data_IF_610022840190
#
_entry.id   IF_610022840190
#
_cell.length_a   1.000
_cell.length_b   1.000
_cell.length_c   1.000
_cell.angle_alpha   90.00
_cell.angle_beta   90.00
_cell.angle_gamma   90.00
#
_symmetry.space_group_name_H-M   'P 1'
#
loop_
_entity.id
_entity.type
_entity.pdbx_description
1 polymer ?
#
# COMPACT_ATOMS: atom_id res chain seq x y z
N UNK A 1 -2.64 9.92 24.62
CA UNK A 1 -1.93 8.87 22.96
C UNK A 1 -1.88 10.07 21.83
N UNK A 2 -3.04 10.60 21.39
CA UNK A 2 -3.07 11.38 19.81
C UNK A 2 -2.19 12.26 19.54
N UNK A 3 -1.55 13.22 20.45
CA UNK A 3 -1.03 14.13 20.73
C UNK A 3 0.52 13.86 21.07
N UNK A 4 0.86 12.69 21.71
CA UNK A 4 2.01 12.21 22.37
C UNK A 4 2.89 11.55 21.35
N UNK A 5 4.30 11.97 21.26
CA UNK A 5 5.03 10.98 20.06
C UNK A 5 5.51 9.85 20.85
N UNK A 6 5.10 8.44 20.39
CA UNK A 6 5.34 7.13 21.14
C UNK A 6 6.78 7.19 21.16
N UNK A 7 7.56 7.66 20.23
CA UNK A 7 9.05 7.12 19.76
C UNK A 7 10.06 8.14 21.37
N UNK A 8 9.72 9.21 21.03
CA UNK A 8 10.17 10.36 22.55
C UNK A 8 9.91 9.35 23.14
N UNK A 9 8.85 9.22 23.69
CA UNK A 9 9.00 7.93 25.28
C UNK A 9 10.06 7.06 25.04
N UNK A 10 9.58 6.49 23.80
CA UNK A 10 10.59 5.23 23.61
C UNK A 10 11.94 5.54 24.01
N UNK A 11 12.42 6.59 23.72
CA UNK A 11 13.85 7.08 23.67
C UNK A 11 14.59 6.97 24.83
N UNK A 12 13.61 7.24 26.13
CA UNK A 12 14.02 6.64 27.32
C UNK A 12 14.93 5.30 27.93
N UNK A 13 14.43 4.60 26.85
CA UNK A 13 15.15 3.01 27.06
C UNK A 13 16.17 2.15 25.80
N UNK A 14 15.89 2.83 24.50
CA UNK A 14 16.05 2.79 23.23
C UNK A 14 16.87 3.98 22.10
N UNK A 15 17.95 3.73 22.54
CA UNK A 15 18.35 5.46 21.62
C UNK A 15 18.17 5.33 20.82
N UNK A 16 17.66 6.57 19.71
CA UNK A 16 17.20 7.34 18.60
C UNK A 16 17.91 6.29 17.06
N UNK A 17 19.06 6.56 17.78
CA UNK A 17 20.42 6.22 16.61
C UNK A 17 19.37 4.41 16.19
N UNK A 18 19.02 3.37 17.46
CA UNK A 18 18.86 2.05 16.80
C UNK A 18 17.56 2.24 15.93
N UNK A 19 16.41 3.25 16.84
CA UNK A 19 15.20 3.31 16.06
C UNK A 19 15.43 3.54 14.43
N UNK A 20 16.53 4.58 14.36
CA UNK A 20 16.85 5.11 12.83
C UNK A 20 17.57 4.12 11.92
N UNK A 21 18.12 3.11 12.84
CA UNK A 21 19.04 1.92 12.04
C UNK A 21 17.83 0.87 11.64
N UNK A 22 16.90 0.66 12.61
CA UNK A 22 15.89 0.07 12.19
C UNK A 22 14.66 0.37 10.84
N UNK A 23 14.79 1.86 11.15
CA UNK A 23 14.18 1.85 9.90
C UNK A 23 14.81 1.88 8.56
N UNK A 24 16.02 2.21 8.54
CA UNK A 24 16.89 1.82 7.33
C UNK A 24 17.08 0.51 7.07
N UNK A 25 16.95 -0.24 8.19
CA UNK A 25 17.21 -1.83 7.40
C UNK A 25 15.65 -2.18 7.22
N UNK A 26 14.87 -1.68 7.61
CA UNK A 26 13.16 -1.92 6.89
C UNK A 26 13.30 -1.79 5.43
N UNK A 27 13.73 -0.23 4.75
CA UNK A 27 13.59 0.02 3.82
C UNK A 27 15.04 -0.54 2.85
N UNK A 28 16.01 -0.98 3.47
CA UNK A 28 16.68 -1.64 2.51
C UNK A 28 16.44 -3.33 2.29
N UNK A 29 15.71 -4.09 2.61
CA UNK A 29 14.87 -4.64 2.79
C UNK A 29 14.08 -4.81 1.99
N UNK A 30 13.32 -3.85 1.84
CA UNK A 30 12.05 -3.36 0.65
C UNK A 30 12.44 -3.42 -0.45
N UNK A 31 13.81 -2.67 -0.66
CA UNK A 31 14.82 -2.42 -1.92
C UNK A 31 15.19 -3.84 -2.76
N UNK A 32 16.10 -4.75 -1.20
CA UNK A 32 16.21 -5.46 -1.57
C UNK A 32 15.40 -6.79 -2.49
N UNK A 33 14.22 -6.61 -1.90
CA UNK A 33 13.05 -7.62 -1.80
C UNK A 33 12.70 -7.41 -3.36
N UNK A 34 12.09 -6.42 -3.68
CA UNK A 34 11.28 -5.64 -4.66
C UNK A 34 12.92 -6.03 -5.78
N UNK A 35 14.22 -5.73 -5.77
CA UNK A 35 15.00 -6.37 -6.56
C UNK A 35 14.76 -7.56 -7.09
N UNK A 36 14.93 -8.38 -6.30
CA UNK A 36 15.00 -9.72 -6.32
C UNK A 36 14.24 -10.05 -6.81
N UNK A 37 12.41 -9.56 -6.67
CA UNK A 37 11.15 -9.87 -7.48
C UNK A 37 11.29 -9.82 -8.56
N UNK A 38 11.97 -8.81 -8.72
CA UNK A 38 12.15 -8.16 -10.13
C UNK A 38 12.96 -8.98 -11.17
N UNK A 39 14.04 -9.32 -10.44
CA UNK A 39 14.58 -10.39 -11.14
C UNK A 39 14.26 -11.73 -11.66
N UNK A 40 13.32 -12.40 -10.89
CA UNK A 40 12.88 -13.53 -10.31
C UNK A 40 11.85 -13.84 -11.83
N UNK A 41 10.82 -12.86 -11.85
CA UNK A 41 9.84 -12.34 -12.85
C UNK A 41 10.07 -12.12 -13.71
N UNK A 42 11.30 -11.53 -14.31
CA UNK A 42 11.68 -10.79 -15.53
C UNK A 42 10.70 -9.92 -15.71
N UNK A 43 10.57 -9.10 -15.26
CA UNK A 43 9.43 -8.23 -15.27
C UNK A 43 9.93 -6.58 -15.83
N UNK A 44 11.33 -6.43 -15.47
CA UNK A 44 11.69 -5.29 -16.23
C UNK A 44 11.98 -5.77 -17.87
N UNK A 45 12.43 -7.39 -17.69
CA UNK A 45 12.68 -7.52 -19.64
C UNK A 45 11.51 -7.36 -19.83
N UNK A 46 10.15 -7.95 -19.54
CA UNK A 46 8.81 -7.74 -20.21
C UNK A 46 8.47 -6.57 -20.35
N UNK A 47 8.26 -5.56 -19.25
CA UNK A 47 8.22 -3.94 -19.48
C UNK A 47 8.79 -3.70 -20.88
N UNK A 48 10.02 -3.84 -20.80
CA UNK A 48 11.43 -3.45 -22.30
C UNK A 48 10.50 -3.72 -23.10
N UNK A 49 10.48 -4.85 -23.52
CA UNK A 49 10.26 -5.70 -24.81
C UNK A 49 8.46 -5.42 -25.22
N UNK A 50 7.73 -5.10 -23.84
CA UNK A 50 6.21 -4.53 -24.27
C UNK A 50 6.06 -3.06 -24.85
N UNK A 51 7.29 -2.26 -23.53
CA UNK A 51 7.19 -1.23 -24.28
C UNK A 51 7.81 -0.73 -26.15
N UNK A 52 8.91 -1.37 -26.43
CA UNK A 52 8.91 -1.75 -28.00
C UNK A 52 8.22 -2.21 -28.95
N UNK A 53 7.49 -2.78 -27.98
CA UNK A 53 6.13 -3.61 -29.24
C UNK A 53 5.25 -2.48 -29.15
N UNK A 54 4.77 -1.76 -28.43
CA UNK A 54 3.85 -1.12 -28.44
C UNK A 54 4.50 0.67 -28.81
N UNK A 55 5.59 1.11 -29.00
CA UNK A 55 6.29 1.76 -30.20
C UNK A 55 6.12 1.25 -31.27
N UNK A 56 6.50 0.18 -31.64
CA UNK A 56 6.13 -0.06 -32.93
C UNK A 56 5.04 -0.22 -33.67
N UNK A 57 4.04 -0.79 -32.55
CA UNK A 57 2.43 -0.03 -33.24
C UNK A 57 1.62 0.75 -32.63
N UNK A 58 2.39 2.33 -32.76
CA UNK A 58 2.03 3.06 -32.12
C UNK A 58 1.03 3.80 -33.56
N UNK A 59 0.41 4.67 -33.97
CA UNK A 59 -0.69 4.66 -34.89
C UNK A 59 -0.47 6.26 -35.07
N UNK A 60 0.24 7.08 -33.75
CA UNK A 60 0.25 8.02 -34.20
C UNK A 60 1.58 8.40 -32.73
N UNK A 61 2.65 9.92 -33.05
CA UNK A 61 3.35 10.01 -32.72
C UNK A 61 3.18 11.16 -31.33
N UNK A 62 3.06 10.81 -30.44
CA UNK A 62 2.81 11.90 -29.70
C UNK A 62 3.78 12.51 -29.24
N UNK A 63 3.29 14.02 -28.75
CA UNK A 63 4.26 14.78 -28.70
C UNK A 63 4.90 14.93 -26.86
N UNK A 64 5.92 15.85 -26.31
CA UNK A 64 6.90 15.67 -25.04
C UNK A 64 5.03 16.40 -24.28
N UNK A 65 4.62 17.17 -24.90
CA UNK A 65 3.76 17.46 -24.24
C UNK A 65 2.33 16.67 -23.86
N UNK A 66 1.90 16.57 -24.71
CA UNK A 66 1.19 15.01 -24.54
C UNK A 66 0.99 13.51 -23.59
N UNK A 67 2.22 13.39 -23.90
CA UNK A 67 3.12 12.70 -22.91
C UNK A 67 2.78 13.14 -21.49
N UNK A 68 3.79 13.95 -21.59
CA UNK A 68 3.43 14.57 -19.83
C UNK A 68 1.87 15.01 -19.34
N UNK A 69 1.24 14.91 -20.11
CA UNK A 69 -0.12 14.99 -19.41
C UNK A 69 -1.09 13.72 -19.39
N UNK A 70 -0.79 12.97 -20.71
CA UNK A 70 -1.30 11.77 -19.75
C UNK A 70 -0.33 11.06 -18.69
N UNK A 71 0.81 10.98 -18.51
CA UNK A 71 1.53 11.05 -17.67
C UNK A 71 1.02 11.38 -16.23
N UNK A 72 0.65 12.76 -16.29
CA UNK A 72 0.29 13.53 -15.10
C UNK A 72 -0.95 13.19 -14.74
N UNK A 73 -2.08 12.96 -15.87
CA UNK A 73 -3.12 12.26 -15.49
C UNK A 73 -3.25 11.14 -14.72
N UNK A 74 -2.80 9.97 -15.46
CA UNK A 74 -2.17 8.71 -14.99
C UNK A 74 -1.67 9.03 -13.55
N UNK A 75 -0.87 9.55 -13.13
CA UNK A 75 -0.77 10.05 -11.73
C UNK A 75 -1.98 10.20 -10.86
N UNK A 76 -2.73 11.03 -10.87
CA UNK A 76 -3.61 11.81 -10.57
C UNK A 76 -4.98 11.11 -10.15
N UNK A 77 -5.34 10.47 -11.86
CA UNK A 77 -6.50 9.37 -11.28
C UNK A 77 -5.94 8.11 -10.96
N UNK A 78 -5.53 7.28 -11.70
CA UNK A 78 -5.16 5.67 -11.39
C UNK A 78 -4.56 5.74 -10.21
N UNK A 79 -3.10 6.02 -9.83
CA UNK A 79 -2.47 5.83 -9.08
C UNK A 79 -2.97 6.56 -7.68
N UNK A 80 -3.57 7.80 -7.29
CA UNK A 80 -3.67 8.51 -6.21
C UNK A 80 -5.13 8.37 -5.88
N UNK A 81 -5.50 7.83 -6.67
CA UNK A 81 -7.22 7.73 -6.72
C UNK A 81 -7.30 6.25 -6.66
N UNK A 82 -6.60 5.01 -7.28
CA UNK A 82 -6.70 4.09 -8.09
C UNK A 82 -8.09 3.86 -8.47
N UNK A 83 -8.19 4.54 -9.29
CA UNK A 83 -9.61 4.66 -9.86
C UNK A 83 -10.11 3.46 -10.64
N UNK A 84 -8.70 2.61 -11.04
CA UNK A 84 -8.83 1.00 -11.77
C UNK A 84 -9.73 0.26 -11.01
N UNK A 85 -9.96 0.59 -9.70
CA UNK A 85 -10.76 -0.55 -8.45
C UNK A 85 -12.47 0.02 -9.12
N UNK A 86 -12.94 0.86 -9.79
CA UNK A 86 -14.15 1.40 -9.79
C UNK A 86 -14.37 2.60 -9.11
N UNK A 87 -16.05 2.40 -9.15
CA UNK A 87 -16.41 3.21 -7.89
C UNK A 87 -17.35 2.02 -7.13
N UNK A 88 -16.95 2.00 -5.93
CA UNK A 88 -17.41 1.21 -5.01
C UNK A 88 -16.54 0.86 -3.40
N UNK A 89 -17.45 0.24 -2.82
CA UNK A 89 -16.38 -0.22 -1.78
C UNK A 89 -14.91 -0.71 -1.16
N UNK A 90 -14.62 -1.41 -2.24
CA UNK A 90 -13.20 -1.80 -2.55
C UNK A 90 -11.99 -0.52 -2.63
N UNK A 91 -12.87 0.35 -3.64
CA UNK A 91 -11.90 1.80 -4.03
C UNK A 91 -12.03 2.62 -2.80
N UNK A 92 -12.82 2.54 -1.84
CA UNK A 92 -13.03 3.69 -0.68
C UNK A 92 -12.13 2.81 0.60
N UNK A 93 -12.12 0.78 0.85
CA UNK A 93 -11.19 0.66 1.47
C UNK A 93 -9.86 0.68 1.69
N UNK A 94 -9.59 0.15 -0.16
CA UNK A 94 -8.47 0.50 -0.58
C UNK A 94 -7.63 2.06 -0.50
N UNK A 95 -8.50 3.06 -0.48
CA UNK A 95 -8.14 4.23 -0.43
C UNK A 95 -8.09 4.55 1.25
N UNK A 96 -8.29 4.23 1.85
CA UNK A 96 -8.50 4.60 3.46
C UNK A 96 -7.41 3.83 3.72
N UNK A 97 -7.21 2.59 3.75
CA UNK A 97 -5.47 1.50 4.07
C UNK A 97 -4.43 2.09 2.97
N UNK A 98 -4.64 2.61 1.98
CA UNK A 98 -3.22 3.12 1.27
C UNK A 98 -2.80 4.40 1.85
N UNK A 99 -4.08 6.00 2.13
CA UNK A 99 -3.58 6.91 2.98
C UNK A 99 -3.27 6.54 4.15
N UNK A 100 -3.65 5.63 4.76
CA UNK A 100 -3.61 5.46 5.95
C UNK A 100 -2.20 5.46 6.09
N UNK A 101 -2.05 4.26 5.96
CA UNK A 101 -0.51 3.78 5.52
C UNK A 101 0.58 4.45 5.14
N UNK A 102 0.35 5.54 4.25
CA UNK A 102 0.91 6.42 3.99
C UNK A 102 1.49 8.01 5.01
N UNK A 103 0.47 7.63 5.36
CA UNK A 103 0.56 8.75 6.83
C UNK A 103 1.21 7.70 8.16
N UNK A 104 0.91 7.21 8.37
CA UNK A 104 1.84 6.53 9.31
C UNK A 104 3.10 6.20 9.19
N UNK A 105 3.51 5.75 7.88
CA UNK A 105 4.61 5.68 7.62
C UNK A 105 5.58 7.10 7.48
N UNK A 106 5.03 7.84 7.39
CA UNK A 106 5.86 9.31 7.14
C UNK A 106 5.78 9.99 8.80
N UNK A 107 4.72 9.95 9.61
CA UNK A 107 4.73 10.43 10.91
C UNK A 107 6.03 9.48 11.30
N UNK A 108 6.04 8.23 11.31
CA UNK A 108 7.39 7.04 11.87
C UNK A 108 8.20 7.79 11.47
N UNK A 109 8.71 7.82 10.29
CA UNK A 109 10.03 8.19 9.68
C UNK A 109 10.24 9.84 10.81
N UNK A 110 9.58 11.01 10.52
CA UNK A 110 9.42 12.00 10.52
C UNK A 110 9.67 12.01 12.48
N UNK A 111 9.26 11.39 12.95
CA UNK A 111 9.18 11.12 14.26
C UNK A 111 10.49 10.72 15.00
N UNK A 112 10.80 9.35 14.27
CA UNK A 112 11.95 8.66 14.49
C UNK A 112 13.01 9.98 14.38
N UNK A 113 13.41 10.21 12.95
CA UNK A 113 14.12 11.13 12.45
C UNK A 113 14.52 12.19 12.81
N UNK A 114 13.78 13.35 13.31
CA UNK A 114 13.88 14.43 13.71
C UNK A 114 13.46 14.98 15.31
N UNK A 115 12.72 13.69 15.59
CA UNK A 115 12.14 14.11 17.04
C UNK A 115 12.17 13.36 18.17
N UNK A 116 12.90 11.89 18.20
CA UNK A 116 13.05 11.03 18.67
C UNK A 116 13.99 11.56 20.19
N UNK A 117 14.79 12.42 19.69
CA UNK A 117 16.03 12.93 20.92
C UNK A 117 15.00 13.51 22.35
N UNK A 118 15.19 13.01 23.08
CA UNK A 118 14.67 13.72 24.63
C UNK A 118 15.05 15.22 24.68
N UNK A 119 15.84 16.42 23.91
CA UNK A 119 15.97 17.14 23.65
C UNK A 119 15.07 17.81 23.02
N UNK A 120 14.14 16.92 21.93
CA UNK A 120 13.18 17.55 20.72
C UNK A 120 11.86 18.13 20.96
N UNK A 121 11.23 18.60 20.95
CA UNK A 121 9.95 19.01 21.14
C UNK A 121 9.52 18.64 19.77
N UNK A 122 8.48 17.63 20.12
CA UNK A 122 7.70 17.13 18.60
C UNK A 122 6.63 17.71 18.27
N UNK A 123 6.34 18.76 17.09
CA UNK A 123 5.23 19.56 16.63
C UNK A 123 3.73 18.49 16.64
N UNK A 124 2.99 19.17 17.59
CA UNK A 124 1.75 18.24 17.77
C UNK A 124 0.95 17.50 16.21
N UNK A 125 1.12 18.36 15.33
CA UNK A 125 0.27 17.71 14.07
C UNK A 125 1.02 15.92 13.63
N UNK A 126 2.48 16.14 14.24
CA UNK A 126 2.99 14.33 13.95
C UNK A 126 2.58 13.44 14.49
N UNK A 127 2.20 13.48 15.64
CA UNK A 127 1.50 12.16 16.88
C UNK A 127 -0.13 12.05 16.11
N UNK A 128 -0.89 13.33 15.91
CA UNK A 128 -1.64 13.60 15.22
C UNK A 128 -2.05 12.33 13.70
N UNK A 129 -1.44 12.77 13.01
CA UNK A 129 -0.61 12.07 11.57
C UNK A 129 -0.47 10.81 11.72
N UNK A 130 0.33 10.22 12.69
CA UNK A 130 0.86 8.93 13.03
C UNK A 130 -0.35 8.29 13.65
N UNK A 131 -0.92 8.81 14.24
CA UNK A 131 -2.61 7.87 14.87
C UNK A 131 -3.64 7.89 13.59
N UNK A 132 -4.03 8.80 13.26
CA UNK A 132 -4.64 9.32 12.32
C UNK A 132 -4.75 8.09 11.08
N UNK A 133 -3.46 7.74 11.05
CA UNK A 133 -3.08 6.92 9.60
C UNK A 133 -3.16 5.53 10.19
N UNK A 134 -2.53 5.37 10.89
CA UNK A 134 -2.61 4.20 11.77
C UNK A 134 -4.21 3.79 12.04
N UNK A 135 -5.18 3.77 12.68
CA UNK A 135 -6.64 3.82 12.79
C UNK A 135 -6.83 3.56 10.79
N UNK A 136 -6.88 4.32 10.26
CA UNK A 136 -7.12 4.31 8.96
C UNK A 136 -6.67 3.11 8.20
N UNK A 137 -5.49 2.67 8.81
CA UNK A 137 -5.08 1.42 8.03
C UNK A 137 -5.62 0.32 8.46
N UNK A 138 -5.79 0.20 9.78
CA UNK A 138 -6.58 -1.07 10.66
C UNK A 138 -8.27 -0.90 9.97
N UNK A 139 -8.83 0.14 9.77
CA UNK A 139 -9.89 0.08 9.47
C UNK A 139 -9.99 -0.25 7.81
N UNK A 140 -9.31 0.52 7.06
CA UNK A 140 -9.39 -0.16 5.52
C UNK A 140 -9.01 -1.25 5.39
N UNK A 141 -7.83 -1.59 5.95
CA UNK A 141 -7.32 -3.21 5.84
C UNK A 141 -8.13 -4.51 6.73
N UNK A 142 -9.21 -3.84 7.65
CA UNK A 142 -9.69 -4.86 8.23
C UNK A 142 -10.86 -4.83 7.43
N UNK A 143 -11.59 -3.26 6.93
CA UNK A 143 -12.73 -3.77 5.98
C UNK A 143 -12.74 -4.84 4.82
N UNK A 144 -11.79 -4.16 4.04
CA UNK A 144 -11.06 -5.33 3.33
C UNK A 144 -11.00 -7.57 3.64
N UNK A 145 -10.42 -7.02 4.55
CA UNK A 145 -9.78 -8.83 4.78
C UNK A 145 -11.15 -9.04 5.21
N UNK A 146 -12.25 -8.93 5.84
CA UNK A 146 -13.31 -9.06 6.48
C UNK A 146 -14.67 -9.40 5.84
N UNK A 147 -14.73 -8.23 4.54
CA UNK A 147 -15.68 -8.18 3.84
C UNK A 147 -15.89 -7.55 2.51
N UNK A 148 -14.41 -7.80 2.09
CA UNK A 148 -13.98 -7.15 0.83
C UNK A 148 -13.29 -8.23 -0.40
N UNK A 149 -12.48 -9.04 0.37
CA UNK A 149 -11.75 -10.02 -0.02
C UNK A 149 -12.68 -10.71 -1.03
N UNK A 150 -12.28 -11.12 -2.13
CA UNK A 150 -13.08 -11.84 -3.23
C UNK A 150 -13.37 -13.68 -2.95
N UNK A 151 -12.01 -13.90 -2.27
CA UNK A 151 -12.38 -14.92 -0.99
C UNK A 151 -13.47 -15.33 -0.02
N UNK A 152 -14.03 -14.31 0.44
CA UNK A 152 -14.70 -14.50 1.38
C UNK A 152 -16.59 -13.15 0.95
N UNK A 153 -16.18 -12.61 -0.04
CA UNK A 153 -17.48 -12.02 -0.47
C UNK A 153 -18.07 -12.51 -1.51
N UNK A 154 -17.06 -13.53 -2.56
CA UNK A 154 -17.62 -14.02 -3.60
C UNK A 154 -17.29 -15.42 -3.91
N UNK A 155 -16.63 -16.00 -2.92
CA UNK A 155 -15.91 -17.60 -3.37
C UNK A 155 -16.48 -18.13 -1.73
N UNK A 156 -17.34 -17.50 -0.81
CA UNK A 156 -17.36 -17.63 0.46
C UNK A 156 -17.01 -18.92 1.10
N UNK A 157 -15.45 -18.87 1.37
CA UNK A 157 -14.86 -19.35 2.10
C UNK A 157 -14.39 -18.77 3.66
N UNK A 158 -14.40 -19.41 4.49
CA UNK A 158 -14.37 -18.69 5.71
C UNK A 158 -13.11 -17.50 5.63
N UNK A 159 -13.38 -16.47 6.92
CA UNK A 159 -12.97 -15.04 6.65
C UNK A 159 -11.56 -15.53 7.75
N UNK A 160 -11.10 -16.05 8.56
CA UNK A 160 -10.29 -16.67 8.63
C UNK A 160 -9.50 -18.10 8.11
N UNK A 161 -9.47 -17.85 6.79
CA UNK A 161 -8.68 -18.98 5.60
C UNK A 161 -7.52 -17.93 5.57
N UNK A 162 -6.31 -18.25 5.45
CA UNK A 162 -4.77 -17.39 5.26
C UNK A 162 -4.64 -17.72 3.86
N UNK A 163 -4.15 -17.62 3.00
CA UNK A 163 -3.62 -17.56 1.97
C UNK A 163 -2.10 -16.80 1.91
N UNK A 164 -0.99 -17.17 1.43
CA UNK A 164 0.17 -16.54 0.91
C UNK A 164 0.21 -15.14 0.27
N UNK A 165 -1.03 -15.17 -0.56
CA UNK A 165 -1.20 -13.96 -1.10
C UNK A 165 -2.18 -12.35 0.15
N UNK A 166 -2.31 -12.91 1.17
CA UNK A 166 -2.90 -12.23 2.34
C UNK A 166 -1.57 -11.61 3.19
N UNK A 167 -0.46 -12.12 3.19
CA UNK A 167 0.52 -12.22 4.31
C UNK A 167 0.59 -10.43 4.33
N UNK A 168 0.62 -10.13 3.05
CA UNK A 168 0.83 -8.37 2.99
C UNK A 168 -0.57 -7.50 4.16
N UNK A 169 -1.85 -7.97 3.67
CA UNK A 169 -2.53 -7.10 4.17
C UNK A 169 -2.32 -7.65 6.01
N UNK A 170 -2.44 -8.55 6.05
CA UNK A 170 -2.55 -9.24 7.51
C UNK A 170 -1.03 -8.71 8.39
N UNK A 171 0.23 -8.18 7.59
CA UNK A 171 0.99 -7.97 8.15
C UNK A 171 1.23 -6.20 8.46
N UNK A 172 0.59 -5.82 7.35
CA UNK A 172 0.09 -4.60 7.88
C UNK A 172 -0.79 -4.08 8.51
N UNK A 173 -1.83 -4.61 8.64
CA UNK A 173 -2.88 -4.48 9.82
C UNK A 173 -2.46 -5.03 11.23
N UNK A 174 -1.65 -5.90 11.09
CA UNK A 174 -0.96 -6.21 12.75
C UNK A 174 0.26 -4.94 13.10
N UNK A 175 1.02 -4.32 11.51
CA UNK A 175 2.02 -3.52 12.39
C UNK A 175 0.92 -1.88 12.47
N UNK A 176 0.05 -1.56 12.24
CA UNK A 176 -0.73 -0.50 12.90
C UNK A 176 -1.42 -0.85 14.31
N UNK A 177 -2.03 -2.04 13.87
CA UNK A 177 -2.58 -2.38 15.24
C UNK A 177 -2.03 -2.24 16.41
N UNK A 178 -1.14 -3.31 16.34
CA UNK A 178 0.08 -3.32 17.52
C UNK A 178 0.76 -2.46 18.14
N UNK A 179 1.18 -1.06 16.71
CA UNK A 179 2.01 0.44 17.28
C UNK A 179 0.64 0.97 17.50
N UNK A 180 -0.96 1.18 17.82
CA UNK A 180 -1.75 1.83 18.18
C UNK A 180 -1.83 1.38 19.97
N UNK A 181 -1.78 0.07 19.93
CA UNK A 181 -2.03 -0.62 21.48
C UNK A 181 -1.10 -0.48 21.93
N UNK A 182 0.46 -0.60 21.40
CA UNK A 182 1.80 -0.27 22.10
C UNK A 182 2.10 1.63 22.62
N UNK A 183 1.21 2.60 21.65
CA UNK A 183 1.15 3.67 21.81
C UNK A 183 0.50 4.38 22.95
N UNK A 184 -0.99 3.56 22.73
CA UNK A 184 -2.08 3.62 24.03
C UNK A 184 -0.97 3.18 25.47
N UNK A 185 -0.83 2.23 25.26
CA UNK A 185 -0.32 1.42 26.58
C UNK A 185 0.39 2.61 27.11
N UNK A 186 1.70 3.00 26.60
CA UNK A 186 2.56 3.67 27.42
C UNK A 186 2.18 5.24 27.31
N UNK A 187 0.92 5.52 27.19
CA UNK A 187 -0.03 6.75 27.26
C UNK A 187 -0.66 6.85 28.88
N UNK A 188 -0.48 5.56 29.34
CA UNK A 188 -1.63 5.14 30.58
C UNK A 188 -0.19 5.46 31.52
N UNK A 189 1.04 5.65 31.57
CA UNK A 189 1.85 6.08 32.60
C UNK A 189 2.33 5.81 33.54
N UNK A 190 2.16 3.88 33.99
CA UNK A 190 1.47 2.89 35.13
C UNK A 190 3.46 2.37 34.98
N UNK A 191 3.71 1.88 35.99
CA UNK A 191 4.98 1.14 35.88
C UNK A 191 4.92 -0.13 35.77
N UNK A 192 6.13 -1.05 35.63
CA UNK A 192 5.98 -2.27 35.56
C UNK A 192 5.61 -2.82 34.20
N UNK A 193 5.55 -2.45 33.23
CA UNK A 193 3.82 -2.79 32.08
C UNK A 193 4.97 -3.48 30.85
N UNK A 194 5.01 -5.05 31.15
CA UNK A 194 5.29 -6.08 30.62
C UNK A 194 4.96 -5.78 29.53
N UNK A 195 3.15 -5.64 29.11
CA UNK A 195 2.23 -5.71 28.02
C UNK A 195 2.42 -4.58 27.01
N UNK A 196 3.13 -3.30 27.42
CA UNK A 196 3.55 -2.28 26.82
C UNK A 196 5.10 -2.85 26.14
N UNK A 197 6.07 -3.43 26.56
CA UNK A 197 7.11 -4.28 25.75
C UNK A 197 6.65 -5.10 25.05
N UNK A 198 5.41 -6.14 24.85
CA UNK A 198 5.25 -7.40 24.21
C UNK A 198 4.45 -6.11 23.51
N UNK A 199 3.84 -5.77 23.35
CA UNK A 199 3.09 -5.08 22.14
C UNK A 199 4.20 -4.66 21.13
N UNK A 200 5.20 -3.43 21.63
CA UNK A 200 6.71 -2.99 21.30
C UNK A 200 6.99 -4.51 20.32
N UNK A 201 7.20 -5.19 21.03
CA UNK A 201 7.96 -6.24 20.41
C UNK A 201 7.15 -7.08 18.92
N UNK A 202 5.89 -6.93 19.25
CA UNK A 202 4.76 -7.94 18.51
C UNK A 202 4.73 -6.05 17.34
N UNK A 203 4.93 -5.39 17.53
CA UNK A 203 5.22 -3.70 16.46
C UNK A 203 6.64 -3.88 15.46
N UNK A 204 7.18 -4.42 16.40
CA UNK A 204 8.39 -4.72 15.40
C UNK A 204 8.41 -6.26 14.95
N UNK A 205 8.38 -7.16 15.16
CA UNK A 205 7.95 -8.33 14.27
C UNK A 205 7.52 -8.15 13.40
N UNK A 206 6.01 -7.60 13.29
CA UNK A 206 4.86 -7.50 12.39
C UNK A 206 5.89 -6.37 11.17
N UNK A 207 6.45 -5.36 11.66
CA UNK A 207 6.85 -4.92 10.60
C UNK A 207 8.32 -5.47 10.25
N UNK A 208 9.22 -6.64 10.78
CA UNK A 208 10.24 -7.13 10.10
C UNK A 208 9.12 -7.98 9.17
N UNK A 209 8.01 -8.62 9.29
CA UNK A 209 7.31 -9.55 8.53
C UNK A 209 6.81 -8.85 7.41
N UNK A 210 6.71 -7.53 7.56
CA UNK A 210 5.82 -6.72 6.37
C UNK A 210 7.16 -6.05 5.09
N UNK A 211 7.80 -5.87 5.57
CA UNK A 211 8.82 -5.23 4.82
C UNK A 211 9.92 -6.30 4.56
N UNK A 212 10.14 -7.51 5.30
CA UNK A 212 10.97 -8.74 5.01
C UNK A 212 10.48 -9.55 4.22
N UNK A 213 8.56 -9.73 3.82
CA UNK A 213 8.00 -10.21 3.78
C UNK A 213 7.65 -10.11 2.16
N UNK A 214 8.59 -8.73 1.47
CA UNK A 214 7.74 -8.04 0.47
C UNK A 214 8.05 -8.72 -1.10
N UNK A 215 9.18 -9.59 -0.97
CA UNK A 215 9.14 -10.39 -2.09
C UNK A 215 8.29 -12.05 -2.23
N UNK A 216 7.55 -12.32 -1.11
CA UNK A 216 6.56 -13.55 -0.99
C UNK A 216 5.66 -13.32 -0.88
N UNK A 217 4.92 -11.68 -1.31
CA UNK A 217 3.71 -11.23 -1.00
C UNK A 217 3.23 -10.17 -1.66
N UNK A 218 1.93 -10.12 -2.38
CA UNK A 218 1.43 -9.16 -2.92
C UNK A 218 2.03 -7.65 -2.63
N UNK A 219 3.28 -7.26 -2.02
CA UNK A 219 3.54 -6.31 -1.72
C UNK A 219 4.71 -5.48 -2.85
N UNK A 220 5.80 -6.59 -3.51
CA UNK A 220 6.17 -5.92 -4.46
C UNK A 220 5.26 -5.65 -6.10
N UNK A 221 4.21 -6.31 -6.03
CA UNK A 221 3.08 -5.27 -6.81
C UNK A 221 3.26 -4.07 -7.04
N UNK A 222 3.28 -3.53 -5.68
CA UNK A 222 2.56 -1.98 -5.49
C UNK A 222 3.81 -1.23 -6.18
N UNK A 223 4.99 -1.58 -6.78
CA UNK A 223 6.07 -0.82 -6.90
C UNK A 223 6.37 -0.49 -8.44
N UNK A 224 5.75 -1.75 -9.26
CA UNK A 224 6.02 -1.62 -10.94
C UNK A 224 4.51 -1.52 -11.38
N UNK A 225 3.10 -1.54 -10.46
CA UNK A 225 2.11 -1.41 -10.82
C UNK A 225 1.57 -0.04 -11.54
N UNK A 226 2.31 1.29 -11.04
CA UNK A 226 2.47 2.57 -11.28
C UNK A 226 2.74 2.54 -12.91
N UNK A 227 3.84 2.01 -12.66
CA UNK A 227 4.87 1.94 -14.29
C UNK A 227 4.09 1.60 -15.44
N UNK A 228 3.41 -0.24 -14.97
CA UNK A 228 2.20 -0.44 -15.92
C UNK A 228 1.28 0.47 -16.61
N UNK A 229 0.63 0.89 -15.68
CA UNK A 229 -0.26 2.03 -15.76
C UNK A 229 -0.18 3.27 -16.92
N UNK A 230 1.06 3.95 -16.49
CA UNK A 230 1.66 4.90 -17.31
C UNK A 230 1.68 4.30 -18.43
N UNK A 231 2.41 2.34 -19.06
CA UNK A 231 2.76 2.13 -20.08
C UNK A 231 1.34 2.31 -20.90
N UNK A 232 0.36 1.54 -20.16
CA UNK A 232 -0.70 1.19 -20.72
C UNK A 232 -1.79 2.81 -21.54
N UNK A 233 -1.77 3.67 -20.32
CA UNK A 233 -2.19 5.07 -20.97
C UNK A 233 -1.59 5.64 -22.04
N UNK A 234 0.19 5.35 -22.23
CA UNK A 234 0.94 6.38 -23.46
C UNK A 234 0.64 5.34 -24.27
N UNK A 235 -0.02 3.83 -24.05
CA UNK A 235 -0.22 2.96 -25.33
C UNK A 235 -1.91 3.31 -26.10
N UNK A 236 -2.49 3.77 -25.11
CA UNK A 236 -3.82 3.78 -25.43
C UNK A 236 -3.87 5.27 -26.20
N UNK A 237 -3.09 5.94 -25.20
CA UNK A 237 -3.22 7.87 -26.37
C UNK A 237 -2.10 7.27 -27.34
N UNK A 238 -1.35 6.81 -27.96
CA UNK A 238 -0.55 6.63 -29.07
C UNK A 238 -1.28 5.25 -30.26
N UNK A 239 -2.50 5.06 -29.78
CA UNK A 239 -3.42 4.43 -30.25
C UNK A 239 -3.16 2.79 -30.75
N UNK A 240 -1.84 2.94 -29.81
CA UNK A 240 -1.09 0.85 -30.22
C UNK A 240 -2.26 0.14 -29.19
N UNK A 241 -2.67 0.46 -28.41
CA UNK A 241 -3.55 -0.15 -27.34
C UNK A 241 -3.05 -1.63 -26.78
N UNK A 242 -1.72 -1.79 -26.56
CA UNK A 242 -1.26 -2.91 -26.71
C UNK A 242 -1.42 -4.75 -27.70
N UNK A 243 -1.91 -3.54 -28.65
CA UNK A 243 -2.80 -4.31 -29.72
C UNK A 243 -4.35 -4.85 -29.44
N UNK A 244 -4.95 -4.60 -28.30
CA UNK A 244 -6.36 -4.69 -28.00
C UNK A 244 -7.28 -3.59 -29.22
N UNK A 245 -8.50 -4.28 -29.66
CA UNK A 245 -8.92 -3.87 -30.43
C UNK A 245 -9.93 -2.44 -29.74
N UNK A 246 -10.69 -1.16 -30.18
CA UNK A 246 -11.21 -0.11 -29.75
C UNK A 246 -12.29 -0.73 -28.89
N UNK A 247 -12.84 -0.25 -28.09
CA UNK A 247 -14.02 -0.55 -27.26
C UNK A 247 -15.28 -0.23 -28.41
N UNK A 248 -15.71 -1.29 -28.13
CA UNK A 248 -17.27 -1.70 -29.15
C UNK A 248 -18.16 -0.65 -29.07
N UNK A 249 -18.39 -0.04 -30.01
CA UNK A 249 -19.88 1.36 -30.55
C UNK A 249 -21.37 0.34 -29.85
N UNK A 250 -21.60 -0.41 -30.16
CA UNK A 250 -22.54 -1.69 -30.01
C UNK A 250 -22.83 -1.79 -28.75
N UNK A 251 -23.97 -1.19 -28.24
CA UNK A 251 -24.57 -1.55 -26.51
C UNK A 251 -23.75 -3.02 -26.28
N UNK A 252 -23.64 -3.37 -24.73
CA UNK A 252 -23.47 -4.53 -24.41
C UNK A 252 -24.50 -5.83 -24.48
N UNK A 253 -24.67 -6.17 -25.33
CA UNK A 253 -25.23 -7.30 -25.66
C UNK A 253 -25.34 -8.69 -24.63
N UNK A 254 -25.36 -8.78 -23.33
CA UNK A 254 -25.79 -10.26 -22.58
C UNK A 254 -26.81 -10.82 -23.07
N UNK A 255 -26.41 -11.92 -22.94
CA UNK A 255 -27.48 -13.02 -24.15
C UNK A 255 -28.68 -12.85 -23.44
N UNK A 256 -30.27 -12.83 -24.49
CA UNK A 256 -31.37 -12.67 -23.83
C UNK A 256 -31.26 -14.17 -22.92
N UNK A 257 -31.90 -13.71 -21.34
CA UNK A 257 -32.65 -14.27 -20.80
C UNK A 257 -32.15 -14.93 -19.39
N UNK A 258 -30.89 -14.19 -19.32
CA UNK A 258 -30.59 -14.47 -17.87
C UNK A 258 -30.04 -12.95 -17.43
N UNK A 259 -30.42 -12.39 -16.44
CA UNK A 259 -30.11 -11.41 -15.58
C UNK A 259 -28.90 -12.09 -15.27
N UNK A 260 -27.61 -12.03 -15.55
CA UNK A 260 -26.60 -12.62 -14.91
C UNK A 260 -26.77 -11.65 -13.65
N UNK A 261 -26.39 -11.82 -12.52
CA UNK A 261 -26.09 -11.24 -11.50
C UNK A 261 -25.02 -10.66 -11.63
N UNK A 262 -25.08 -8.86 -11.35
CA UNK A 262 -23.64 -8.20 -11.94
C UNK A 262 -22.30 -8.95 -11.23
N UNK A 263 -21.84 -9.15 -11.64
CA UNK A 263 -20.14 -9.85 -11.32
C UNK A 263 -20.27 -8.93 -9.68
N UNK A 264 -20.55 -9.68 -8.43
CA UNK A 264 -19.53 -9.41 -7.18
C UNK A 264 -18.28 -8.99 -7.46
N UNK A 265 -17.51 -9.15 -8.31
CA UNK A 265 -16.03 -9.08 -8.53
C UNK A 265 -15.20 -7.55 -8.83
N UNK A 266 -16.23 -6.34 -8.89
CA UNK A 266 -15.95 -5.45 -9.30
C UNK A 266 -16.35 -4.01 -8.30
#
# INVERSE_FOLDING_TARGET
MITVNPFSQLSGTVAPIMMQAFVIIMISLVIVSTLLDIIHKKNVKYFFENAKKAKKSAKKNLSTTEKTSVILKTIASDIATTSELGAGKRRVAHLLGMYGTILFWVGSVVMIFCYASPSSETPILWPIIWHLGAIMTVVGGSWFWFFLRVDVYSEAFPWYRIIQADLFVLALIACAFFGLIWSFLQSLSLENRWDATLFLALFIISNLVLFGGVYWSKFAHMFYKPGAAIQKNLAEADGSRDNLPPPADAPEQFGLGIKREEPKHY
#
